data_IF_328230285531
#
_entry.id   IF_328230285531
#
_cell.length_a   1.000
_cell.length_b   1.000
_cell.length_c   1.000
_cell.angle_alpha   90.00
_cell.angle_beta   90.00
_cell.angle_gamma   90.00
#
_symmetry.space_group_name_H-M   'P 1'
#
loop_
_entity.id
_entity.type
_entity.pdbx_description
1 polymer ?
#
# COMPACT_ATOMS: atom_id res chain seq x y z
N UNK A 1 -24.50 27.05 20.65
CA UNK A 1 -24.75 26.03 20.53
C UNK A 1 -23.96 24.80 19.41
N UNK A 2 -22.78 24.98 19.54
CA UNK A 2 -21.70 24.28 19.03
C UNK A 2 -21.75 22.54 19.12
N UNK A 3 -22.66 21.47 19.52
CA UNK A 3 -22.38 20.34 20.13
C UNK A 3 -21.98 19.38 18.51
N UNK A 4 -20.81 19.78 18.17
CA UNK A 4 -19.92 18.22 17.16
C UNK A 4 -19.44 17.50 17.96
N UNK A 5 -21.03 16.47 18.32
CA UNK A 5 -20.64 15.06 19.04
C UNK A 5 -19.86 14.24 18.35
N UNK A 6 -18.57 14.37 18.34
CA UNK A 6 -17.69 13.71 17.45
C UNK A 6 -17.88 12.21 16.78
N UNK A 7 -19.17 11.66 16.65
CA UNK A 7 -19.29 10.56 16.27
C UNK A 7 -19.83 10.76 14.85
N UNK A 8 -19.58 11.21 14.26
CA UNK A 8 -19.70 11.53 12.47
C UNK A 8 -19.02 10.90 11.54
N UNK A 9 -19.26 9.72 11.44
CA UNK A 9 -18.50 8.87 10.30
C UNK A 9 -19.81 9.96 9.43
N UNK A 10 -19.33 10.47 8.21
CA UNK A 10 -20.27 11.58 7.60
C UNK A 10 -21.31 10.02 6.72
N UNK A 11 -22.62 11.05 7.06
CA UNK A 11 -24.02 10.01 6.76
C UNK A 11 -23.75 9.93 5.50
N UNK A 12 -23.16 10.52 4.17
CA UNK A 12 -22.92 10.38 3.06
C UNK A 12 -21.57 10.28 2.57
N UNK A 13 -21.05 9.08 1.80
CA UNK A 13 -19.67 9.30 1.06
C UNK A 13 -20.93 9.87 -0.54
N UNK A 14 -19.91 11.17 -0.15
CA UNK A 14 -19.96 12.05 -1.27
C UNK A 14 -19.03 11.46 -2.65
N UNK A 15 -19.44 11.27 -3.30
CA UNK A 15 -18.64 11.02 -4.75
C UNK A 15 -17.82 11.75 -4.99
N UNK A 16 -15.93 11.76 -5.58
CA UNK A 16 -15.26 12.65 -5.82
C UNK A 16 -15.86 12.97 -7.29
N UNK A 17 -14.76 14.53 -7.09
CA UNK A 17 -14.84 15.17 -8.42
C UNK A 17 -13.97 14.38 -9.02
N UNK A 18 -14.18 14.75 -10.54
CA UNK A 18 -13.06 14.24 -11.80
C UNK A 18 -12.12 14.41 -11.35
N UNK A 19 -10.46 13.03 -11.38
CA UNK A 19 -9.69 13.96 -11.28
C UNK A 19 -8.49 13.30 -11.91
N UNK A 20 -7.33 13.10 -11.77
CA UNK A 20 -6.35 12.38 -12.46
C UNK A 20 -5.49 12.29 -10.93
N UNK A 21 -5.68 10.92 -11.00
CA UNK A 21 -4.66 10.09 -9.74
C UNK A 21 -3.43 9.89 -9.69
N UNK A 22 -2.03 10.51 -9.54
CA UNK A 22 -0.93 9.88 -9.87
C UNK A 22 -0.77 8.51 -8.82
N UNK A 23 -0.37 7.62 -10.16
CA UNK A 23 -0.06 6.00 -9.43
C UNK A 23 1.05 6.19 -8.41
N UNK A 24 0.90 5.67 -7.10
CA UNK A 24 1.79 5.41 -6.03
C UNK A 24 3.17 4.56 -6.36
N UNK A 25 4.08 4.91 -5.20
CA UNK A 25 5.20 4.34 -5.56
C UNK A 25 5.04 2.25 -5.85
N UNK A 26 3.98 1.99 -5.34
CA UNK A 26 3.80 0.60 -5.10
C UNK A 26 2.84 0.23 -6.66
N UNK A 27 1.71 0.71 -7.00
CA UNK A 27 1.22 1.08 -8.06
C UNK A 27 1.95 1.18 -9.50
N UNK A 28 3.15 2.07 -9.26
CA UNK A 28 4.32 1.98 -10.50
C UNK A 28 4.92 0.94 -10.89
N UNK A 29 5.56 0.15 -9.16
CA UNK A 29 6.46 -0.99 -9.62
C UNK A 29 5.79 -1.95 -10.17
N UNK A 30 4.43 -2.49 -9.68
CA UNK A 30 3.37 -3.46 -9.75
C UNK A 30 2.80 -3.34 -10.99
N UNK A 31 2.48 -2.23 -11.66
CA UNK A 31 1.83 -2.06 -13.28
C UNK A 31 3.28 -2.45 -14.08
N UNK A 32 4.20 -1.93 -13.69
CA UNK A 32 6.01 -2.32 -14.43
C UNK A 32 5.96 -3.63 -14.69
N UNK A 33 6.06 -4.10 -13.20
CA UNK A 33 6.17 -5.51 -13.38
C UNK A 33 5.11 -6.31 -14.43
N UNK A 34 3.49 -5.88 -14.20
CA UNK A 34 2.59 -6.54 -15.09
C UNK A 34 3.03 -6.54 -16.44
N UNK A 35 3.23 -5.57 -16.72
CA UNK A 35 3.47 -5.04 -18.42
C UNK A 35 4.89 -5.49 -18.91
N UNK A 36 5.73 -5.86 -18.15
CA UNK A 36 7.24 -5.85 -18.61
C UNK A 36 7.77 -7.05 -18.33
N UNK A 37 7.26 -7.88 -17.11
CA UNK A 37 7.91 -9.01 -16.69
C UNK A 37 8.73 -8.93 -15.20
N UNK A 38 9.35 -7.32 -15.71
CA UNK A 38 10.78 -6.93 -15.29
C UNK A 38 10.33 -6.06 -13.92
N UNK A 39 11.32 -6.65 -12.51
CA UNK A 39 11.15 -5.82 -11.30
C UNK A 39 11.85 -4.00 -11.69
N UNK A 40 11.10 -3.22 -10.86
CA UNK A 40 11.73 -1.94 -10.50
C UNK A 40 12.48 -2.65 -9.90
N UNK A 41 14.26 -2.22 -9.67
CA UNK A 41 15.01 -2.34 -8.98
C UNK A 41 14.99 -1.47 -7.66
N UNK A 42 14.93 -2.10 -6.52
CA UNK A 42 14.76 -1.76 -4.98
C UNK A 42 15.54 -0.50 -4.86
N UNK A 43 16.69 -0.48 -5.46
CA UNK A 43 17.41 0.89 -5.00
C UNK A 43 16.91 2.01 -5.91
N UNK A 44 15.92 2.03 -6.99
CA UNK A 44 15.17 2.88 -7.74
C UNK A 44 14.54 3.90 -6.78
N UNK A 45 15.28 4.78 -6.93
CA UNK A 45 14.38 5.97 -5.80
C UNK A 45 12.95 6.40 -7.22
N UNK A 46 12.18 6.63 -6.16
CA UNK A 46 10.45 6.99 -6.69
C UNK A 46 10.39 7.83 -6.20
N UNK A 47 9.72 9.22 -6.80
CA UNK A 47 8.81 10.18 -6.23
C UNK A 47 8.34 9.96 -4.87
N UNK A 48 8.29 9.92 -3.53
CA UNK A 48 7.77 9.30 -2.57
C UNK A 48 6.36 9.92 -2.60
N UNK A 49 5.22 9.04 -1.93
CA UNK A 49 4.00 9.33 -1.67
C UNK A 49 3.48 9.95 -0.79
N UNK A 50 3.00 11.21 -0.67
CA UNK A 50 2.19 12.25 -0.02
C UNK A 50 1.07 11.72 0.82
N UNK A 51 1.04 11.34 1.78
CA UNK A 51 -0.57 10.45 2.34
C UNK A 51 -1.29 11.72 2.92
N UNK A 52 -2.89 11.09 2.67
CA UNK A 52 -3.45 12.38 3.08
C UNK A 52 -5.08 11.51 3.80
N UNK A 53 -4.97 12.05 5.37
CA UNK A 53 -5.71 11.35 5.71
C UNK A 53 -5.66 9.47 6.38
N UNK A 54 -4.23 9.88 5.87
CA UNK A 54 -3.76 8.40 6.40
C UNK A 54 -3.36 7.36 5.53
N UNK A 55 -3.80 8.04 3.75
CA UNK A 55 -3.80 6.97 2.51
C UNK A 55 -3.15 7.69 1.86
N UNK A 56 -2.05 7.02 0.94
CA UNK A 56 -1.02 7.44 0.12
C UNK A 56 -2.22 7.64 -1.15
N UNK A 57 -2.96 6.47 -1.43
CA UNK A 57 -3.72 6.61 -2.36
C UNK A 57 -4.86 8.07 -2.53
N UNK A 58 -5.23 8.20 -1.47
CA UNK A 58 -6.05 9.26 -1.24
C UNK A 58 -5.50 10.93 -1.22
N UNK A 59 -4.16 11.02 -1.49
CA UNK A 59 -3.16 11.72 -1.61
C UNK A 59 -3.02 11.99 -2.90
N UNK A 60 -2.32 11.01 -3.67
CA UNK A 60 -2.14 11.14 -5.04
C UNK A 60 -3.38 11.42 -5.60
N UNK A 61 -4.42 11.88 -5.30
CA UNK A 61 -5.19 12.55 -6.35
C UNK A 61 -5.24 13.88 -6.39
N UNK A 62 -4.50 14.29 -5.54
CA UNK A 62 -3.97 15.55 -5.38
C UNK A 62 -2.23 16.58 -5.46
N UNK A 63 -1.73 14.94 -5.75
CA UNK A 63 -0.35 15.34 -5.74
C UNK A 63 0.23 15.66 -7.66
N UNK A 64 1.21 16.76 -7.41
CA UNK A 64 1.54 16.45 -8.74
C UNK A 64 3.01 15.98 -8.86
N UNK A 65 4.03 16.36 -10.11
CA UNK A 65 5.42 15.23 -10.03
C UNK A 65 6.16 16.45 -10.11
N UNK A 66 7.44 16.48 -9.01
CA UNK A 66 8.41 17.37 -9.06
C UNK A 66 9.91 17.03 -10.32
N UNK A 67 9.97 18.05 -10.49
CA UNK A 67 11.38 18.15 -11.32
C UNK A 67 12.07 16.72 -10.70
N UNK A 68 12.85 16.91 -9.73
CA UNK A 68 13.27 15.43 -9.00
C UNK A 68 12.54 14.27 -9.72
N UNK A 69 11.02 14.35 -8.86
CA UNK A 69 10.50 13.12 -9.68
C UNK A 69 10.37 12.40 -11.00
N UNK A 70 10.54 13.32 -12.40
CA UNK A 70 10.67 13.04 -13.32
C UNK A 70 11.95 12.79 -13.79
N UNK A 71 12.80 12.84 -13.45
CA UNK A 71 14.11 12.65 -13.10
C UNK A 71 13.85 10.69 -12.50
N UNK A 72 13.56 10.47 -11.38
CA UNK A 72 13.36 9.30 -10.97
C UNK A 72 12.24 8.47 -11.37
N UNK A 73 10.92 9.08 -12.51
CA UNK A 73 10.61 7.98 -13.41
C UNK A 73 11.34 7.76 -14.42
N UNK A 74 12.29 8.58 -14.49
CA UNK A 74 13.41 8.10 -16.19
C UNK A 74 13.90 7.45 -15.98
N UNK A 75 14.52 7.35 -15.08
CA UNK A 75 15.68 6.19 -14.07
C UNK A 75 15.33 4.92 -14.35
N UNK A 76 14.11 4.82 -13.70
CA UNK A 76 12.87 4.06 -13.38
C UNK A 76 12.99 3.20 -14.61
N UNK A 77 12.45 3.68 -15.90
CA UNK A 77 12.13 2.91 -17.11
C UNK A 77 12.82 3.07 -17.96
N UNK A 78 13.71 3.60 -18.12
CA UNK A 78 15.01 3.50 -18.51
C UNK A 78 15.80 1.68 -18.34
N UNK A 79 15.79 1.77 -16.81
CA UNK A 79 16.17 0.85 -16.16
C UNK A 79 15.65 -0.97 -16.34
N UNK A 80 14.24 -0.70 -16.52
CA UNK A 80 13.21 -1.51 -16.57
C UNK A 80 13.41 -1.94 -18.14
N UNK A 81 13.03 -0.89 -18.73
CA UNK A 81 13.36 -0.96 -20.64
C UNK A 81 14.47 -1.39 -20.91
N UNK A 82 15.32 -1.48 -20.65
CA UNK A 82 16.90 -1.87 -21.26
C UNK A 82 16.83 -3.39 -20.40
N UNK A 83 16.46 -3.69 -19.31
CA UNK A 83 16.24 -5.13 -19.10
C UNK A 83 15.31 -5.97 -19.85
N UNK A 84 14.00 -5.41 -20.12
CA UNK A 84 12.82 -5.78 -20.80
C UNK A 84 13.57 -6.06 -22.25
N UNK A 85 14.27 -5.35 -23.09
CA UNK A 85 14.67 -5.35 -24.52
C UNK A 85 15.52 -6.77 -24.52
N UNK A 86 16.12 -6.59 -23.54
CA UNK A 86 17.47 -7.86 -23.25
C UNK A 86 16.96 -8.98 -23.28
N UNK A 87 15.90 -9.30 -22.33
CA UNK A 87 15.20 -10.55 -21.87
C UNK A 87 14.12 -10.95 -22.32
N UNK A 88 13.34 -9.77 -23.39
CA UNK A 88 11.67 -10.57 -23.32
C UNK A 88 11.40 -11.15 -22.64
N UNK A 89 10.88 -11.06 -21.30
CA UNK A 89 10.51 -12.54 -20.20
C UNK A 89 9.09 -12.19 -20.63
N UNK A 90 9.05 -13.75 -21.55
CA UNK A 90 7.52 -14.54 -21.34
C UNK A 90 6.79 -14.08 -22.43
N UNK A 91 7.85 -13.51 -23.67
CA UNK A 91 7.26 -13.22 -25.41
C UNK A 91 6.42 -12.18 -25.09
N UNK A 92 6.74 -10.79 -23.94
CA UNK A 92 6.76 -9.64 -24.10
C UNK A 92 6.44 -8.89 -25.40
N UNK A 93 6.93 -8.98 -26.52
CA UNK A 93 6.80 -8.57 -27.76
C UNK A 93 6.72 -10.23 -28.40
N UNK A 94 5.48 -10.09 -28.89
CA UNK A 94 4.81 -11.21 -29.89
C UNK A 94 5.28 -10.91 -31.08
N UNK A 95 6.30 -10.96 -31.12
CA UNK A 95 7.05 -10.80 -32.84
C UNK A 95 8.41 -10.55 -32.94
N UNK A 96 8.86 -10.93 -34.47
CA UNK A 96 10.40 -10.81 -34.25
C UNK A 96 11.01 -9.62 -34.60
N UNK A 97 11.47 -9.12 -32.92
CA UNK A 97 12.31 -7.72 -33.23
C UNK A 97 12.84 -7.30 -35.04
N UNK A 98 12.07 -6.26 -35.65
CA UNK A 98 12.82 -5.47 -36.66
C UNK A 98 11.66 -6.11 -37.85
N UNK A 99 11.11 -7.40 -38.30
CA UNK A 99 10.08 -6.78 -38.78
C UNK A 99 9.02 -6.46 -39.11
N UNK A 100 8.43 -6.22 -40.38
CA UNK A 100 7.90 -5.58 -41.06
C UNK A 100 6.63 -5.38 -39.68
N UNK A 101 5.26 -4.36 -39.35
CA UNK A 101 4.69 -4.09 -38.62
C UNK A 101 5.31 -4.68 -37.25
N UNK A 102 6.08 -4.90 -36.30
CA UNK A 102 5.99 -5.89 -35.07
C UNK A 102 6.29 -4.22 -34.37
N UNK A 103 7.01 -3.26 -34.50
CA UNK A 103 7.26 -2.03 -34.17
C UNK A 103 5.65 -1.90 -33.07
N UNK A 104 4.91 -1.02 -34.81
CA UNK A 104 3.57 -0.94 -34.89
C UNK A 104 2.04 -2.09 -33.68
N UNK A 105 2.73 -3.30 -34.10
CA UNK A 105 1.62 -4.48 -33.29
C UNK A 105 2.14 -4.28 -31.77
N UNK A 106 3.61 -4.00 -31.60
CA UNK A 106 3.99 -3.90 -30.18
C UNK A 106 3.17 -2.31 -29.34
N UNK A 107 3.35 -1.32 -29.84
CA UNK A 107 3.09 0.08 -29.57
C UNK A 107 1.55 -0.17 -29.26
N UNK A 108 0.74 -1.12 -30.27
CA UNK A 108 -0.77 -0.97 -29.89
C UNK A 108 -1.16 -1.78 -28.81
N UNK A 109 0.04 -2.67 -28.78
CA UNK A 109 -0.71 -4.08 -27.47
C UNK A 109 0.41 -3.56 -26.15
N UNK A 110 1.11 -3.13 -26.25
CA UNK A 110 1.90 -2.89 -24.88
C UNK A 110 1.01 -1.09 -24.35
N UNK A 111 1.17 -0.20 -25.44
CA UNK A 111 0.40 0.75 -25.21
C UNK A 111 -1.35 0.78 -24.58
N UNK A 112 -1.96 -0.55 -25.06
CA UNK A 112 -3.14 -0.58 -24.74
C UNK A 112 -3.41 -1.00 -23.03
N UNK A 113 -2.56 -1.78 -22.42
CA UNK A 113 -2.30 -1.96 -21.37
C UNK A 113 -1.38 -0.90 -20.32
N UNK A 114 -0.29 0.16 -20.91
CA UNK A 114 -0.24 0.83 -20.46
C UNK A 114 -0.88 2.15 -20.21
N UNK A 115 -1.67 2.75 -20.90
CA UNK A 115 -2.19 3.45 -21.25
C UNK A 115 -4.09 3.49 -20.59
N UNK A 116 -4.19 2.00 -20.55
CA UNK A 116 -5.45 1.38 -20.03
C UNK A 116 -6.33 1.48 -20.65
N UNK A 117 -6.56 1.76 -21.92
CA UNK A 117 -7.38 2.07 -23.25
C UNK A 117 -6.83 1.94 -24.34
N UNK A 118 -7.79 1.85 -25.52
CA UNK A 118 -6.88 1.66 -26.97
C UNK A 118 -6.02 3.19 -27.24
N UNK A 119 -4.92 3.07 -28.07
CA UNK A 119 -4.13 4.06 -28.59
C UNK A 119 -5.10 4.74 -29.32
N UNK A 120 -5.16 6.37 -29.39
CA UNK A 120 -5.48 6.36 -30.94
C UNK A 120 -4.35 6.34 -32.03
N UNK A 121 -4.85 6.76 -33.44
CA UNK A 121 -4.04 6.12 -34.25
C UNK A 121 -2.52 7.39 -34.16
N UNK A 122 -3.00 9.12 -34.08
CA UNK A 122 -2.03 9.52 -33.41
C UNK A 122 -0.75 9.41 -32.48
N UNK A 123 -1.43 8.65 -31.42
CA UNK A 123 -0.43 8.19 -30.57
C UNK A 123 0.51 6.85 -30.84
N UNK A 124 -0.34 5.86 -31.75
CA UNK A 124 0.33 4.94 -32.11
C UNK A 124 1.36 5.43 -33.28
N UNK A 125 1.49 6.45 -34.13
CA UNK A 125 2.22 7.01 -34.98
C UNK A 125 3.72 7.81 -34.24
N UNK A 126 3.32 8.12 -33.36
CA UNK A 126 4.07 8.78 -32.43
C UNK A 126 4.96 8.27 -31.63
N UNK A 127 4.48 6.89 -31.12
CA UNK A 127 5.14 6.27 -30.52
C UNK A 127 6.33 5.42 -31.34
N UNK A 128 5.64 5.19 -32.53
CA UNK A 128 6.11 4.09 -33.71
C UNK A 128 7.69 5.06 -33.96
N UNK A 129 7.10 6.61 -34.84
CA UNK A 129 8.04 7.45 -34.73
C UNK A 129 9.38 7.47 -33.83
N UNK A 130 9.34 7.64 -32.46
CA UNK A 130 9.82 7.31 -31.34
C UNK A 130 10.85 5.97 -31.43
N UNK A 131 10.33 4.71 -31.77
CA UNK A 131 11.10 3.64 -31.51
C UNK A 131 12.18 3.77 -33.16
N UNK A 132 11.42 4.12 -34.28
CA UNK A 132 12.02 4.12 -35.70
C UNK A 132 13.32 4.76 -35.82
N UNK A 133 13.43 5.70 -34.84
CA UNK A 133 14.04 6.84 -34.66
C UNK A 133 15.51 6.32 -33.67
N UNK A 134 14.99 5.81 -32.52
CA UNK A 134 15.81 5.17 -31.66
C UNK A 134 16.67 3.82 -32.56
N UNK A 135 15.80 3.26 -33.04
CA UNK A 135 16.23 2.21 -33.85
C UNK A 135 17.38 2.45 -34.56
N UNK A 136 17.18 3.70 -35.58
CA UNK A 136 17.90 4.07 -36.50
C UNK A 136 19.64 4.99 -36.25
N UNK A 137 19.26 5.02 -35.22
CA UNK A 137 20.25 6.59 -34.64
C UNK A 137 21.02 5.47 -33.93
N UNK A 138 20.69 4.39 -32.82
CA UNK A 138 21.39 3.26 -32.22
C UNK A 138 22.17 2.02 -32.80
N UNK A 139 21.37 1.77 -34.13
CA UNK A 139 21.62 0.74 -34.85
C UNK A 139 21.33 -0.72 -34.64
N UNK A 140 20.27 -0.61 -34.03
CA UNK A 140 19.50 -2.04 -33.65
C UNK A 140 17.95 -1.90 -33.21
N UNK A 141 17.13 -2.75 -33.76
CA UNK A 141 15.82 -3.02 -33.28
C UNK A 141 15.28 -2.80 -32.16
N UNK A 142 16.10 -3.37 -31.05
CA UNK A 142 15.82 -3.67 -29.58
C UNK A 142 15.91 -2.06 -29.20
N UNK A 143 16.63 -1.33 -29.51
CA UNK A 143 16.71 0.04 -29.10
C UNK A 143 15.50 0.69 -29.12
N UNK A 144 14.49 0.29 -30.76
CA UNK A 144 13.04 0.92 -30.58
C UNK A 144 12.29 0.68 -29.60
N UNK A 145 12.57 -0.94 -29.27
CA UNK A 145 11.38 -1.76 -28.28
C UNK A 145 11.68 -0.95 -26.73
N UNK A 146 13.03 -0.88 -26.42
CA UNK A 146 13.46 -0.13 -25.14
C UNK A 146 13.04 1.70 -24.82
N UNK A 147 13.00 2.33 -25.98
CA UNK A 147 12.60 4.13 -25.86
C UNK A 147 11.20 3.93 -26.08
N UNK A 148 10.84 3.11 -26.66
CA UNK A 148 8.71 2.83 -26.62
C UNK A 148 8.85 2.72 -25.39
N UNK A 149 8.97 1.27 -24.47
CA UNK A 149 9.00 1.22 -23.26
C UNK A 149 8.96 2.20 -22.08
N UNK A 150 10.80 2.97 -22.33
CA UNK A 150 11.00 3.80 -21.19
C UNK A 150 10.26 4.93 -21.48
N UNK A 151 9.90 5.17 -22.82
CA UNK A 151 8.77 7.06 -23.14
C UNK A 151 7.38 6.35 -22.32
N UNK A 152 6.86 5.39 -22.62
CA UNK A 152 5.28 4.95 -22.30
C UNK A 152 5.18 5.09 -21.10
N UNK A 153 6.07 4.62 -20.17
CA UNK A 153 6.43 4.40 -18.68
C UNK A 153 6.96 6.06 -18.26
N UNK A 154 7.12 6.86 -18.86
CA UNK A 154 6.99 8.06 -18.48
C UNK A 154 6.04 8.83 -18.45
N UNK A 155 5.06 8.38 -19.52
CA UNK A 155 3.87 9.25 -19.75
C UNK A 155 2.81 10.17 -18.80
N UNK A 156 2.30 11.03 -19.55
CA UNK A 156 1.30 10.98 -18.36
C UNK A 156 0.17 10.10 -18.15
N UNK A 157 -0.12 9.49 -19.21
CA UNK A 157 -1.00 8.51 -19.67
C UNK A 157 -1.04 7.57 -18.91
N UNK A 158 0.30 7.00 -18.65
CA UNK A 158 0.87 6.18 -17.65
C UNK A 158 0.99 6.35 -16.10
N UNK A 159 1.66 7.38 -16.08
CA UNK A 159 1.16 8.10 -14.86
C UNK A 159 0.16 8.33 -13.81
N UNK A 160 -0.75 8.59 -14.45
CA UNK A 160 -1.64 8.91 -13.85
C UNK A 160 -2.77 8.01 -14.42
N UNK A 161 -3.88 7.65 -13.70
CA UNK A 161 -5.11 6.91 -13.64
C UNK A 161 -6.18 8.31 -13.99
N UNK A 162 -6.75 8.41 -15.44
CA UNK A 162 -8.18 8.88 -15.55
C UNK A 162 -8.99 8.71 -14.89
N UNK A 163 -9.68 10.03 -13.99
CA UNK A 163 -11.07 9.64 -13.68
C UNK A 163 -12.02 10.78 -13.95
N UNK A 164 -11.94 11.38 -15.29
CA UNK A 164 -12.53 12.20 -15.61
C UNK A 164 -14.41 11.82 -16.31
N UNK A 165 -14.61 10.78 -16.57
CA UNK A 165 -16.00 9.85 -16.69
C UNK A 165 -15.87 10.60 -18.29
N UNK A 166 -17.74 10.12 -18.51
CA UNK A 166 -18.00 9.90 -19.80
C UNK A 166 -19.26 11.39 -19.88
N UNK A 167 -18.69 12.27 -19.77
CA UNK A 167 -18.89 13.47 -20.42
C UNK A 167 -20.43 14.07 -19.64
N UNK A 168 -21.19 13.07 -18.72
CA UNK A 168 -22.36 13.27 -18.12
C UNK A 168 -22.07 13.80 -16.88
N UNK A 169 -22.70 14.62 -16.84
CA UNK A 169 -22.34 15.35 -15.22
C UNK A 169 -23.37 14.55 -14.48
N UNK A 170 -23.45 13.63 -13.62
CA UNK A 170 -23.91 12.89 -12.35
C UNK A 170 -24.67 13.86 -11.58
N UNK A 171 -25.92 13.77 -11.89
CA UNK A 171 -26.79 14.84 -10.52
C UNK A 171 -27.38 13.78 -9.48
N UNK A 172 -27.03 13.79 -8.52
CA UNK A 172 -28.02 13.24 -7.02
C UNK A 172 -27.27 13.92 -5.82
N UNK A 173 -28.25 13.78 -4.94
CA UNK A 173 -27.58 14.78 -3.90
C UNK A 173 -26.69 13.68 -3.26
N UNK A 174 -25.91 12.97 -3.83
CA UNK A 174 -24.81 12.10 -3.29
C UNK A 174 -23.57 12.15 -4.03
N UNK A 175 -23.83 13.00 -4.66
CA UNK A 175 -22.56 13.26 -5.43
C UNK A 175 -21.70 15.02 -5.39
N UNK A 176 -20.40 14.98 -5.66
CA UNK A 176 -20.05 16.17 -5.31
C UNK A 176 -20.10 16.89 -7.12
N UNK A 177 -20.56 18.57 -6.91
CA UNK A 177 -20.41 19.38 -7.50
C UNK A 177 -18.79 18.68 -9.08
N UNK A 178 -18.98 18.63 -10.46
CA UNK A 178 -18.24 17.84 -11.10
C UNK A 178 -17.76 16.05 -10.70
N UNK A 179 -18.82 15.73 -10.24
CA UNK A 179 -18.37 14.27 -10.12
C UNK A 179 -19.49 13.54 -11.90
N UNK A 180 -18.67 12.90 -12.02
CA UNK A 180 -19.32 12.01 -13.37
C UNK A 180 -18.82 10.80 -13.25
N UNK A 181 -20.17 9.78 -13.98
CA UNK A 181 -19.65 7.92 -13.80
C UNK A 181 -18.47 7.87 -14.69
N UNK A 182 -17.64 6.39 -14.37
CA UNK A 182 -16.81 6.24 -15.21
C UNK A 182 -17.09 5.53 -16.10
N UNK A 183 -15.97 5.37 -17.39
CA UNK A 183 -16.83 5.18 -18.66
C UNK A 183 -15.97 3.22 -18.30
N UNK A 184 -16.17 2.52 -18.92
CA UNK A 184 -15.52 1.40 -18.84
C UNK A 184 -14.46 0.79 -18.67
N UNK A 185 -13.48 1.90 -19.36
CA UNK A 185 -12.06 1.78 -19.28
C UNK A 185 -11.20 2.24 -18.11
N UNK A 186 -12.08 3.59 -17.24
CA UNK A 186 -11.88 3.88 -16.11
C UNK A 186 -12.47 2.93 -14.92
N UNK A 187 -13.49 2.14 -14.78
CA UNK A 187 -14.02 1.30 -14.32
C UNK A 187 -12.66 0.04 -14.25
N UNK A 188 -12.68 -0.57 -15.56
CA UNK A 188 -11.52 -1.71 -15.86
C UNK A 188 -10.09 -1.19 -14.51
N UNK A 189 -9.71 0.17 -14.96
CA UNK A 189 -8.82 1.06 -14.00
C UNK A 189 -8.81 0.58 -12.50
N UNK A 190 -10.01 1.60 -12.23
CA UNK A 190 -10.59 1.25 -11.28
C UNK A 190 -10.54 -0.34 -9.89
N UNK A 191 -11.07 -1.24 -10.50
CA UNK A 191 -11.26 -2.51 -10.42
C UNK A 191 -9.87 -3.03 -10.22
N UNK A 192 -8.68 -2.90 -11.06
CA UNK A 192 -7.31 -3.44 -11.51
C UNK A 192 -6.69 -2.83 -10.04
N UNK A 193 -7.22 -1.32 -9.86
CA UNK A 193 -5.50 -1.12 -8.40
C UNK A 193 -6.27 -1.05 -7.69
N UNK A 194 -7.77 -1.01 -7.50
CA UNK A 194 -8.52 -1.69 -6.18
C UNK A 194 -8.15 -2.87 -5.37
N UNK A 195 -8.36 -4.24 -6.57
CA UNK A 195 -8.10 -5.17 -6.05
C UNK A 195 -6.71 -6.18 -6.47
N UNK A 196 -5.76 -5.66 -7.19
CA UNK A 196 -4.55 -6.00 -8.05
C UNK A 196 -3.18 -4.98 -7.49
N UNK A 197 -3.67 -3.61 -6.87
CA UNK A 197 -2.90 -2.69 -6.91
C UNK A 197 -1.97 -2.23 -8.31
N UNK A 198 -2.74 -3.09 -9.43
CA UNK A 198 -1.12 -3.18 -10.67
C UNK A 198 -2.78 -2.61 -11.84
N UNK A 199 -1.62 -2.31 -13.40
CA UNK A 199 -2.48 -1.91 -14.59
C UNK A 199 -3.31 -2.74 -14.94
N UNK A 200 -4.81 -3.01 -15.27
CA UNK A 200 -5.77 -4.15 -15.92
C UNK A 200 -5.12 -4.89 -16.65
N UNK A 201 -5.43 -6.60 -16.59
CA UNK A 201 -5.21 -7.06 -17.72
C UNK A 201 -5.99 -6.99 -18.81
N UNK A 202 -5.38 -8.00 -19.77
CA UNK A 202 -6.07 -7.91 -21.12
C UNK A 202 -8.06 -7.99 -20.89
N UNK A 203 -7.77 -9.28 -20.15
CA UNK A 203 -9.27 -9.27 -20.01
C UNK A 203 -10.54 -8.45 -19.54
N UNK A 204 -9.73 -8.05 -18.72
CA UNK A 204 -10.77 -6.68 -17.95
C UNK A 204 -10.70 -5.25 -19.03
N UNK A 205 -9.45 -5.22 -20.07
CA UNK A 205 -9.37 -4.17 -21.08
C UNK A 205 -10.22 -4.70 -22.72
N UNK A 206 -10.75 -5.80 -22.14
CA UNK A 206 -11.89 -6.74 -23.05
C UNK A 206 -12.87 -6.45 -23.23
N UNK A 207 -13.10 -6.84 -21.51
CA UNK A 207 -14.51 -6.46 -21.02
C UNK A 207 -14.73 -4.99 -21.04
N UNK A 208 -13.90 -4.05 -20.68
CA UNK A 208 -14.23 -2.87 -21.10
C UNK A 208 -14.72 -2.21 -22.51
N UNK A 209 -13.77 -2.70 -23.65
CA UNK A 209 -14.19 -2.86 -25.06
C UNK A 209 -15.44 -3.32 -25.13
N UNK A 210 -15.90 -4.65 -24.41
CA UNK A 210 -17.34 -4.63 -24.95
C UNK A 210 -18.45 -3.76 -23.90
N UNK A 211 -18.18 -2.94 -23.11
CA UNK A 211 -18.96 -1.95 -22.13
C UNK A 211 -19.56 -3.21 -21.31
N UNK A 212 -19.13 -4.24 -20.73
CA UNK A 212 -19.70 -5.04 -19.81
C UNK A 212 -19.34 -4.86 -18.39
N UNK A 213 -18.62 -3.37 -18.15
CA UNK A 213 -18.33 -3.11 -17.03
C UNK A 213 -18.71 -2.15 -15.86
N UNK A 214 -19.86 -2.14 -17.16
CA UNK A 214 -20.57 -0.86 -15.95
C UNK A 214 -21.98 -1.72 -15.36
N UNK A 215 -22.36 -2.75 -15.80
CA UNK A 215 -23.49 -3.77 -15.17
C UNK A 215 -22.78 -4.85 -13.84
N UNK A 216 -23.78 -4.47 -13.25
CA UNK A 216 -23.73 -5.05 -11.82
C UNK A 216 -22.96 -6.67 -11.52
N UNK A 217 -23.73 -7.34 -12.53
CA UNK A 217 -23.13 -9.03 -12.78
C UNK A 217 -22.21 -9.06 -13.45
N UNK A 218 -21.70 -8.54 -14.23
CA UNK A 218 -20.34 -8.92 -14.92
C UNK A 218 -19.71 -8.23 -14.12
N UNK A 219 -19.33 -7.07 -13.36
CA UNK A 219 -18.81 -6.62 -12.84
C UNK A 219 -17.97 -7.28 -11.63
N UNK A 220 -19.06 -7.80 -11.22
CA UNK A 220 -18.74 -8.83 -10.03
C UNK A 220 -18.00 -10.37 -10.05
N UNK A 221 -18.30 -10.79 -11.80
CA UNK A 221 -17.84 -12.10 -12.53
C UNK A 221 -15.92 -11.36 -12.04
N UNK A 222 -15.68 -10.25 -12.85
CA UNK A 222 -14.37 -9.97 -12.80
C UNK A 222 -13.77 -9.76 -11.32
N UNK A 223 -14.31 -9.27 -10.60
CA UNK A 223 -14.09 -8.79 -9.21
C UNK A 223 -13.44 -9.98 -8.83
N UNK A 224 -14.29 -11.14 -8.77
CA UNK A 224 -14.46 -12.47 -8.21
C UNK A 224 -12.82 -13.27 -8.71
N UNK A 225 -12.74 -13.08 -10.37
CA UNK A 225 -11.48 -13.75 -10.62
C UNK A 225 -10.70 -13.06 -10.30
N UNK A 226 -10.06 -11.64 -9.75
CA UNK A 226 -9.33 -10.73 -9.77
C UNK A 226 -8.67 -10.91 -8.27
N UNK A 227 -9.94 -11.19 -7.52
CA UNK A 227 -9.55 -11.66 -5.69
C UNK A 227 -8.71 -12.71 -5.61
N UNK A 228 -9.82 -13.54 -7.07
CA UNK A 228 -8.64 -15.12 -6.67
C UNK A 228 -7.28 -15.30 -7.40
N UNK A 229 -6.81 -14.54 -7.87
CA UNK A 229 -5.67 -14.33 -8.29
C UNK A 229 -4.17 -13.69 -7.70
N UNK A 230 -3.26 -13.95 -7.93
CA UNK A 230 -1.75 -13.63 -7.18
C UNK A 230 -1.42 -12.35 -7.04
N UNK A 231 -2.28 -11.45 -8.07
CA UNK A 231 -2.12 -9.61 -7.87
C UNK A 231 -2.92 -9.08 -6.52
N UNK A 232 -3.98 -10.25 -6.20
CA UNK A 232 -5.03 -9.86 -4.95
C UNK A 232 -4.43 -9.94 -3.45
N UNK A 233 -3.16 -10.97 -3.76
CA UNK A 233 -2.46 -11.24 -2.61
C UNK A 233 -1.46 -10.59 -2.53
N UNK A 234 -0.75 -9.73 -3.42
CA UNK A 234 0.37 -8.85 -3.33
C UNK A 234 -0.54 -7.40 -2.82
N UNK A 235 -1.62 -7.18 -3.64
CA UNK A 235 -2.10 -5.67 -3.20
C UNK A 235 -3.07 -5.88 -1.55
N UNK A 236 -3.59 -6.85 -1.19
CA UNK A 236 -3.44 -7.18 0.55
C UNK A 236 -2.40 -6.74 1.14
N UNK A 237 -1.18 -7.08 0.89
CA UNK A 237 0.09 -6.93 1.69
C UNK A 237 0.21 -5.69 1.54
N UNK A 238 0.30 -5.01 0.56
CA UNK A 238 0.33 -3.67 0.34
C UNK A 238 -0.40 -2.78 1.22
N UNK A 239 -1.40 -3.05 1.25
CA UNK A 239 -2.82 -2.34 2.32
C UNK A 239 -2.58 -2.42 3.37
N UNK A 240 -1.91 -3.98 4.00
CA UNK A 240 -1.63 -4.14 5.41
C UNK A 240 -0.22 -3.07 5.71
N UNK A 241 0.55 -3.37 4.92
CA UNK A 241 1.62 -2.90 5.31
C UNK A 241 1.76 -1.11 5.23
N UNK A 242 0.74 -0.53 4.43
CA UNK A 242 0.57 1.05 4.87
C UNK A 242 -0.57 0.90 5.84
N UNK A 243 -1.22 0.49 6.20
CA UNK A 243 -2.67 0.89 6.95
C UNK A 243 -1.55 0.26 8.57
N UNK A 244 -0.66 -0.75 8.53
CA UNK A 244 0.00 -0.86 9.75
C UNK A 244 1.23 0.33 9.94
N UNK A 245 1.53 0.74 9.15
CA UNK A 245 2.84 1.38 8.57
C UNK A 245 4.20 0.58 8.90
N UNK A 246 3.97 0.12 8.83
CA UNK A 246 5.18 -1.63 8.50
C UNK A 246 6.41 -1.08 8.01
N UNK A 247 6.40 -0.30 6.69
CA UNK A 247 8.07 0.18 6.40
C UNK A 247 8.67 0.69 7.24
N UNK A 248 8.32 1.45 8.03
CA UNK A 248 9.23 2.45 8.83
C UNK A 248 9.69 1.33 10.07
N UNK A 249 9.23 -0.23 10.49
CA UNK A 249 10.06 -1.22 10.84
C UNK A 249 11.79 -0.76 10.69
N UNK A 250 11.94 -0.86 8.85
CA UNK A 250 13.60 -0.72 8.63
C UNK A 250 14.26 0.47 9.50
N UNK A 251 13.44 1.35 9.66
CA UNK A 251 14.23 2.51 10.70
C UNK A 251 13.64 2.61 12.17
N UNK A 252 12.68 1.28 12.49
CA UNK A 252 13.16 1.06 13.56
C UNK A 252 14.29 1.12 14.97
N UNK A 253 14.97 1.75 15.71
CA UNK A 253 16.40 1.83 16.32
C UNK A 253 15.52 1.54 17.40
N UNK A 254 16.56 0.22 18.01
CA UNK A 254 15.89 0.04 19.60
C UNK A 254 17.49 -0.04 20.02
N UNK A 255 17.35 0.78 21.31
CA UNK A 255 18.62 0.40 22.58
C UNK A 255 18.92 -1.10 22.67
N UNK A 256 20.04 -1.65 21.92
CA UNK A 256 20.08 -2.97 22.57
C UNK A 256 20.64 -3.01 23.87
N UNK A 257 20.94 -2.40 25.23
CA UNK A 257 20.78 -2.47 26.23
C UNK A 257 19.35 -3.11 27.25
N UNK A 258 18.67 -2.40 26.50
CA UNK A 258 16.87 -2.50 26.67
C UNK A 258 16.44 -3.44 26.07
N UNK A 259 16.59 -3.75 24.83
CA UNK A 259 15.97 -5.01 24.21
C UNK A 259 16.97 -5.62 23.54
N UNK A 260 17.71 -6.98 24.24
CA UNK A 260 18.29 -7.36 23.46
C UNK A 260 18.38 -8.49 22.17
N UNK A 261 17.22 -8.38 21.94
CA UNK A 261 16.80 -8.99 20.60
C UNK A 261 16.98 -8.03 19.46
N UNK A 262 16.99 -7.04 19.64
CA UNK A 262 17.12 -5.86 18.55
C UNK A 262 18.26 -5.93 17.96
N UNK A 263 17.90 -5.87 16.38
CA UNK A 263 19.17 -6.01 15.11
C UNK A 263 18.93 -5.55 14.25
N UNK A 264 19.65 -5.57 13.25
CA UNK A 264 18.97 -5.04 11.57
C UNK A 264 18.11 -5.99 10.82
N UNK A 265 17.88 -6.86 11.13
CA UNK A 265 17.09 -8.18 10.84
C UNK A 265 15.94 -8.26 11.35
N UNK A 266 15.75 -8.06 12.64
CA UNK A 266 14.51 -8.12 13.30
C UNK A 266 13.24 -7.83 12.77
N UNK A 267 13.46 -6.07 12.31
CA UNK A 267 12.38 -5.05 11.56
C UNK A 267 11.61 -5.93 10.53
N UNK A 268 12.60 -6.06 9.45
CA UNK A 268 11.86 -7.09 8.20
C UNK A 268 11.16 -8.20 8.64
N UNK A 269 11.82 -8.75 9.72
CA UNK A 269 11.56 -10.34 10.25
C UNK A 269 10.01 -10.04 10.62
N UNK A 270 9.70 -9.34 11.56
CA UNK A 270 8.72 -8.48 11.83
C UNK A 270 7.55 -8.26 11.11
N UNK A 271 7.87 -7.27 9.80
CA UNK A 271 7.10 -7.09 8.85
C UNK A 271 6.72 -7.95 8.04
N UNK A 272 7.94 -9.05 7.51
CA UNK A 272 7.37 -10.51 7.40
C UNK A 272 6.18 -11.05 7.58
N UNK A 273 6.40 -11.02 9.02
CA UNK A 273 5.85 -12.50 9.56
C UNK A 273 4.17 -11.46 9.43
N UNK A 274 4.07 -10.93 10.02
CA UNK A 274 2.99 -9.98 10.30
C UNK A 274 2.12 -10.29 8.34
N UNK A 275 2.60 -9.86 7.75
CA UNK A 275 2.45 -10.04 6.31
C UNK A 275 2.17 -10.80 5.73
N UNK A 276 2.57 -12.21 6.12
CA UNK A 276 2.69 -13.93 5.92
C UNK A 276 1.38 -14.21 6.64
N UNK A 277 1.22 -13.48 7.97
CA UNK A 277 0.15 -13.84 8.62
C UNK A 277 -1.36 -13.72 7.69
N UNK A 278 -1.69 -12.28 7.94
CA UNK A 278 -2.63 -11.88 6.99
C UNK A 278 -2.59 -12.05 5.59
N UNK A 279 -2.27 -12.74 4.81
CA UNK A 279 -1.91 -13.25 3.16
C UNK A 279 -2.09 -14.75 4.10
N UNK A 280 -1.88 -15.62 4.44
CA UNK A 280 -2.14 -16.93 4.75
C UNK A 280 -3.84 -17.04 5.32
N UNK A 281 -4.14 -15.89 6.10
CA UNK A 281 -5.84 -15.98 7.06
C UNK A 281 -6.58 -15.12 6.28
N UNK A 282 -6.35 -14.26 4.93
CA UNK A 282 -7.29 -13.82 3.98
C UNK A 282 -7.56 -15.11 3.13
N UNK A 283 -6.40 -15.70 2.35
CA UNK A 283 -6.46 -16.17 0.96
C UNK A 283 -6.20 -18.15 1.48
N UNK A 284 -5.94 -18.50 2.19
CA UNK A 284 -5.20 -19.51 2.30
C UNK A 284 -6.34 -20.25 3.42
N UNK A 285 -7.23 -19.85 4.33
CA UNK A 285 -8.15 -19.99 5.45
C UNK A 285 -9.22 -19.37 5.32
N UNK A 286 -9.22 -18.24 4.28
CA UNK A 286 -10.43 -17.47 4.70
C UNK A 286 -11.39 -16.94 5.80
N UNK A 287 -10.27 -16.37 6.08
CA UNK A 287 -11.26 -16.09 7.73
C UNK A 287 -11.97 -14.57 7.74
N UNK A 288 -12.51 -14.77 8.49
CA UNK A 288 -13.51 -13.06 8.62
C UNK A 288 -13.05 -12.34 8.95
N UNK A 289 -12.80 -10.60 8.73
CA UNK A 289 -12.40 -9.87 8.56
C UNK A 289 -11.90 -9.21 10.91
N UNK A 290 -12.68 -9.83 11.20
CA UNK A 290 -13.02 -10.08 12.46
C UNK A 290 -12.11 -10.58 13.12
N UNK A 291 -11.37 -12.09 12.98
CA UNK A 291 -10.98 -12.80 13.40
C UNK A 291 -9.22 -12.18 13.48
N UNK A 292 -9.26 -11.66 12.72
CA UNK A 292 -7.85 -10.83 12.14
C UNK A 292 -7.79 -10.17 13.71
N UNK A 293 -8.19 -9.88 14.40
CA UNK A 293 -8.03 -9.53 15.44
C UNK A 293 -8.08 -10.11 16.77
N UNK A 294 -8.44 -11.42 16.60
CA UNK A 294 -8.80 -12.66 17.73
C UNK A 294 -8.10 -13.83 17.53
N UNK A 295 -7.25 -14.49 16.31
CA UNK A 295 -6.84 -15.29 16.04
C UNK A 295 -5.96 -15.76 16.55
N UNK A 296 -5.19 -16.73 17.16
CA UNK A 296 -4.01 -16.66 17.56
C UNK A 296 -2.90 -17.39 17.41
N UNK A 297 -2.99 -17.15 15.84
CA UNK A 297 -2.19 -18.24 14.86
C UNK A 297 -0.90 -17.89 14.03
N UNK A 298 0.06 -17.55 14.27
CA UNK A 298 1.10 -16.60 13.34
C UNK A 298 2.20 -17.29 12.47
N UNK A 299 2.33 -17.14 11.44
CA UNK A 299 3.25 -16.89 10.77
C UNK A 299 5.09 -16.48 11.66
N UNK A 300 5.65 -17.25 11.91
CA UNK A 300 6.40 -17.22 12.28
C UNK A 300 8.23 -17.55 12.35
N UNK A 301 8.82 -17.09 11.94
CA UNK A 301 10.57 -17.28 11.48
C UNK A 301 11.49 -17.59 13.13
N UNK A 302 12.42 -17.75 12.92
CA UNK A 302 13.27 -17.99 14.53
C UNK A 302 13.55 -16.37 15.11
N UNK A 303 13.73 -15.38 14.19
CA UNK A 303 13.58 -14.18 14.91
C UNK A 303 12.37 -13.57 15.83
N UNK A 304 11.26 -13.94 14.70
CA UNK A 304 10.25 -13.58 15.39
C UNK A 304 9.61 -14.20 16.66
N UNK A 305 10.14 -15.54 16.78
CA UNK A 305 9.85 -16.58 17.60
C UNK A 305 10.61 -15.94 18.99
N UNK A 306 11.62 -15.81 19.05
CA UNK A 306 12.44 -15.37 19.81
C UNK A 306 11.81 -14.12 20.41
N UNK A 307 10.85 -13.15 19.81
CA UNK A 307 10.27 -12.40 20.40
C UNK A 307 8.96 -13.19 21.07
N UNK A 308 8.28 -13.71 20.71
CA UNK A 308 6.93 -14.16 21.19
C UNK A 308 7.86 -15.12 22.53
N UNK A 309 9.17 -15.81 22.84
CA UNK A 309 9.29 -16.35 23.66
C UNK A 309 9.80 -15.14 24.94
N UNK A 310 9.68 -14.19 24.94
CA UNK A 310 9.55 -13.39 25.61
C UNK A 310 8.23 -13.34 26.69
N UNK A 311 7.11 -13.49 26.22
CA UNK A 311 5.80 -13.02 26.43
C UNK A 311 5.41 -14.00 28.04
N UNK A 312 4.78 -13.52 28.91
CA UNK A 312 4.71 -14.41 29.94
C UNK A 312 3.68 -15.73 30.13
N UNK A 313 4.07 -16.22 30.38
CA UNK A 313 3.70 -17.53 30.01
C UNK A 313 3.95 -18.56 28.45
N UNK A 314 4.85 -18.14 28.20
CA UNK A 314 5.39 -18.86 26.84
C UNK A 314 5.84 -20.17 27.35
N UNK A 315 7.03 -20.08 27.95
CA UNK A 315 7.59 -20.79 28.64
C UNK A 315 6.78 -22.43 28.91
N UNK A 316 5.71 -21.79 30.01
CA UNK A 316 4.54 -22.67 30.01
C UNK A 316 4.29 -23.66 28.81
N UNK A 317 4.31 -23.70 27.57
CA UNK A 317 3.75 -24.08 26.56
C UNK A 317 4.18 -25.43 26.03
N UNK A 318 5.56 -25.82 26.52
CA UNK A 318 6.38 -26.94 25.98
C UNK A 318 6.66 -26.92 24.47
N UNK A 319 7.52 -27.24 23.83
CA UNK A 319 8.32 -27.84 22.58
C UNK A 319 7.83 -28.31 21.88
N UNK A 320 6.60 -29.49 22.42
CA UNK A 320 6.01 -30.46 21.43
C UNK A 320 4.86 -29.82 20.41
N UNK A 321 5.30 -28.63 19.86
CA UNK A 321 4.37 -28.47 18.30
C UNK A 321 3.63 -26.78 19.47
N UNK A 322 4.20 -25.70 18.68
CA UNK A 322 3.59 -24.49 19.29
C UNK A 322 2.56 -24.31 17.62
N UNK A 323 1.86 -25.17 18.61
CA UNK A 323 0.57 -25.04 17.07
C UNK A 323 -0.70 -24.06 17.94
N UNK A 324 -0.41 -22.61 16.78
CA UNK A 324 -1.68 -22.06 16.73
C UNK A 324 -2.80 -21.35 17.81
N UNK A 325 -3.01 -23.05 18.59
CA UNK A 325 -4.13 -21.81 19.73
C UNK A 325 -3.05 -21.87 20.77
N UNK A 326 -1.62 -21.72 21.27
CA UNK A 326 -1.00 -21.63 22.57
C UNK A 326 -0.70 -20.20 22.49
N UNK A 327 -0.53 -19.19 21.73
CA UNK A 327 0.01 -18.14 22.01
C UNK A 327 -1.02 -17.39 22.92
N UNK A 328 0.01 -16.60 23.88
CA UNK A 328 -0.71 -15.32 25.08
C UNK A 328 -1.36 -14.47 23.87
N UNK A 329 -0.61 -13.98 22.82
CA UNK A 329 -1.12 -12.78 22.05
C UNK A 329 -2.17 -13.57 21.18
N UNK A 330 -3.17 -12.13 20.71
CA UNK A 330 -4.58 -12.25 19.96
C UNK A 330 -4.66 -11.17 18.86
N UNK A 331 -4.37 -11.76 17.43
CA UNK A 331 -5.02 -10.88 16.57
C UNK A 331 -3.40 -9.69 16.12
N UNK A 332 -3.89 -9.26 15.45
CA UNK A 332 -2.80 -8.29 14.94
C UNK A 332 -2.09 -7.02 15.56
N UNK A 333 -3.44 -6.94 16.74
CA UNK A 333 -2.76 -5.49 17.46
C UNK A 333 -1.65 -5.87 18.36
N UNK A 334 -1.36 -7.30 18.61
CA UNK A 334 -0.84 -8.29 19.61
C UNK A 334 0.40 -8.40 19.14
N UNK A 335 0.63 -8.91 17.62
CA UNK A 335 1.80 -8.91 16.92
C UNK A 335 3.08 -7.85 16.88
N UNK A 336 4.35 -8.56 17.81
CA UNK A 336 5.31 -7.25 17.79
C UNK A 336 5.31 -6.31 17.07
N UNK A 337 5.62 -6.72 15.64
CA UNK A 337 5.52 -5.42 14.26
C UNK A 337 4.39 -4.70 14.43
N UNK A 338 3.49 -4.56 15.14
CA UNK A 338 2.43 -3.43 15.71
C UNK A 338 3.26 -2.97 16.49
N UNK A 339 3.26 -3.90 17.81
CA UNK A 339 4.19 -3.20 19.18
C UNK A 339 5.37 -2.19 19.07
N UNK A 340 6.38 -3.15 18.24
CA UNK A 340 7.25 -2.33 17.94
C UNK A 340 7.40 -1.26 17.10
N UNK A 341 6.04 -0.72 16.16
CA UNK A 341 6.19 -0.01 15.20
C UNK A 341 5.77 1.15 16.16
N UNK A 342 4.91 0.89 17.38
CA UNK A 342 4.60 2.04 18.18
C UNK A 342 4.69 2.16 19.44
N UNK A 343 6.14 2.35 19.63
CA UNK A 343 6.76 2.18 20.40
C UNK A 343 8.11 3.37 20.46
N UNK A 344 9.12 3.63 21.49
CA UNK A 344 10.47 4.70 21.32
C UNK A 344 11.21 3.58 21.33
N UNK A 345 12.38 4.19 20.84
CA UNK A 345 14.02 3.55 20.98
C UNK A 345 14.30 2.46 22.42
N UNK A 346 14.04 3.33 23.72
CA UNK A 346 14.12 3.35 24.69
C UNK A 346 13.14 2.29 25.77
N UNK A 347 12.02 2.47 25.17
CA UNK A 347 10.29 2.54 25.94
C UNK A 347 9.79 2.03 24.54
N UNK A 348 8.51 1.25 25.45
CA UNK A 348 7.47 1.06 25.07
C UNK A 348 6.29 2.51 25.05
N UNK A 349 5.21 2.47 24.55
CA UNK A 349 4.74 3.71 24.31
C UNK A 349 2.94 2.92 24.25
N UNK A 350 2.30 2.75 25.14
CA UNK A 350 0.74 3.05 25.52
C UNK A 350 0.13 3.87 24.40
N UNK A 351 0.67 5.35 24.71
CA UNK A 351 0.03 6.62 23.89
C UNK A 351 0.46 6.27 22.28
N UNK A 352 1.54 6.20 22.21
CA UNK A 352 1.02 5.65 20.38
C UNK A 352 0.53 4.68 19.79
N UNK A 353 0.62 3.31 20.72
CA UNK A 353 -0.64 2.67 20.70
C UNK A 353 -2.05 2.53 20.00
N UNK A 354 -2.26 3.29 21.64
CA UNK A 354 -3.53 3.58 21.44
C UNK A 354 -4.28 4.69 20.09
N UNK A 355 -3.18 5.68 19.82
CA UNK A 355 -2.96 6.62 18.60
C UNK A 355 -3.46 5.61 17.49
N UNK A 356 -2.21 4.90 17.32
CA UNK A 356 -2.64 3.98 16.16
C UNK A 356 -3.99 3.20 15.92
N UNK A 357 -4.54 3.06 17.44
CA UNK A 357 -5.58 1.96 16.72
C UNK A 357 -6.76 2.86 16.61
N UNK A 358 -6.64 4.18 17.41
CA UNK A 358 -7.85 5.69 16.63
C UNK A 358 -7.98 6.12 15.57
N UNK A 359 -7.18 6.35 15.21
CA UNK A 359 -6.67 6.97 13.93
C UNK A 359 -6.77 5.93 12.12
N UNK A 360 -5.96 4.36 12.76
CA UNK A 360 -5.67 3.83 11.56
C UNK A 360 -6.70 2.87 11.39
N UNK A 361 -7.65 2.65 12.46
CA UNK A 361 -8.66 1.97 12.75
C UNK A 361 -9.90 1.88 12.99
N UNK A 362 -10.01 2.89 13.72
CA UNK A 362 -11.33 3.33 14.16
C UNK A 362 -11.91 4.67 13.58
N UNK A 363 -10.82 5.19 12.68
CA UNK A 363 -10.69 6.44 11.85
C UNK A 363 -11.28 7.81 12.74
N UNK A 364 -10.84 7.85 13.97
CA UNK A 364 -10.96 8.96 15.08
C UNK A 364 -9.45 10.16 14.78
N UNK A 365 -10.06 10.84 15.08
CA UNK A 365 -9.48 12.23 15.06
C UNK A 365 -8.80 12.19 16.47
N UNK A 366 -7.15 12.52 16.28
CA UNK A 366 -6.60 12.89 17.33
C UNK A 366 -6.08 14.48 17.29
N UNK A 367 -5.99 15.09 18.10
CA UNK A 367 -5.85 16.55 18.34
C UNK A 367 -4.31 16.23 18.08
N UNK A 368 -3.27 17.33 17.94
CA UNK A 368 -1.88 17.54 17.87
C UNK A 368 -1.67 18.37 19.33
N UNK A 369 -0.70 17.09 19.61
CA UNK A 369 -0.04 18.10 21.31
C UNK A 369 -0.07 19.14 21.10
N UNK A 370 0.05 19.69 22.74
CA UNK A 370 0.63 20.95 23.16
C UNK A 370 1.71 20.86 22.84
N UNK A 371 2.16 22.32 22.39
CA UNK A 371 3.42 22.83 22.09
C UNK A 371 4.75 22.44 23.20
N UNK A 372 4.16 21.98 24.42
CA UNK A 372 4.94 22.47 25.72
C UNK A 372 4.77 21.04 26.26
N UNK A 373 4.65 19.95 25.40
CA UNK A 373 4.82 18.55 26.31
C UNK A 373 6.31 17.93 26.98
N UNK A 374 5.90 17.98 28.39
CA UNK A 374 6.68 17.54 28.97
C UNK A 374 7.62 16.42 28.68
N UNK A 375 8.41 15.86 29.39
CA UNK A 375 8.45 13.92 29.39
C UNK A 375 7.83 13.83 30.80
N UNK A 376 7.19 12.45 30.52
CA UNK A 376 6.66 11.54 31.43
C UNK A 376 7.97 11.52 32.48
N UNK A 377 7.90 11.39 33.49
CA UNK A 377 8.33 11.40 34.87
C UNK A 377 9.58 10.20 35.02
N UNK A 378 10.67 10.01 35.35
CA UNK A 378 11.38 8.64 35.55
C UNK A 378 10.50 7.75 36.53
N UNK A 379 10.42 6.31 36.75
CA UNK A 379 10.18 5.84 38.10
C UNK A 379 10.31 6.58 39.28
N UNK A 380 9.91 6.74 40.07
CA UNK A 380 9.77 6.85 41.53
C UNK A 380 8.96 5.77 42.63
N UNK A 381 9.14 6.31 43.84
CA UNK A 381 8.60 5.58 44.57
C UNK A 381 7.36 5.55 44.49
N UNK A 382 6.68 6.49 44.33
CA UNK A 382 5.64 6.99 43.96
C UNK A 382 4.27 6.17 43.04
N UNK A 383 5.12 6.39 41.31
CA UNK A 383 5.18 5.91 40.43
C UNK A 383 6.13 4.99 40.03
N UNK A 384 5.97 3.71 39.97
CA UNK A 384 6.64 2.63 39.49
C UNK A 384 6.51 2.02 38.50
N UNK A 385 5.37 1.70 37.72
CA UNK A 385 5.18 1.07 36.59
C UNK A 385 4.94 2.35 35.27
N UNK A 386 4.71 1.90 34.33
CA UNK A 386 4.73 2.81 33.17
C UNK A 386 3.07 3.02 33.55
N UNK A 387 2.36 2.48 33.88
CA UNK A 387 0.54 2.98 34.35
C UNK A 387 0.71 3.79 35.18
N UNK A 388 1.53 4.03 35.94
CA UNK A 388 1.46 4.49 37.32
C UNK A 388 1.76 5.88 36.88
N UNK A 389 2.91 5.93 36.40
CA UNK A 389 3.18 6.78 35.51
C UNK A 389 2.73 8.30 34.85
N UNK A 390 1.99 7.35 33.51
CA UNK A 390 0.62 7.97 33.10
C UNK A 390 -0.83 8.12 33.68
N UNK A 391 -0.67 7.74 34.94
CA UNK A 391 -1.76 7.95 35.35
C UNK A 391 -1.51 9.23 36.99
N UNK A 392 -0.07 8.95 36.86
CA UNK A 392 0.51 10.53 37.42
C UNK A 392 0.10 11.49 36.96
N UNK A 393 0.59 11.45 35.11
CA UNK A 393 0.75 12.43 34.01
C UNK A 393 -0.45 12.56 33.72
N UNK A 394 -1.55 11.94 33.75
CA UNK A 394 -2.92 12.56 33.89
C UNK A 394 -3.63 13.56 34.72
N UNK A 395 -2.95 13.42 35.53
CA UNK A 395 -3.61 14.77 36.73
C UNK A 395 -2.83 15.83 35.88
N UNK A 396 -1.98 16.60 35.35
CA UNK A 396 -2.15 17.54 34.79
C UNK A 396 -3.23 17.80 33.91
N UNK A 397 -3.78 19.26 33.74
CA UNK A 397 -5.36 18.90 33.00
C UNK A 397 -4.65 19.23 31.04
N UNK A 398 -3.59 19.62 30.94
CA UNK A 398 -2.91 19.68 29.36
C UNK A 398 -2.49 18.21 28.75
N UNK A 399 -2.14 17.31 30.00
CA UNK A 399 -1.98 16.02 28.86
C UNK A 399 -2.96 15.20 29.63
N UNK A 400 -4.21 15.15 30.15
CA UNK A 400 -5.26 14.47 30.76
C UNK A 400 -6.15 13.92 29.43
N UNK A 401 -6.60 15.11 28.74
CA UNK A 401 -7.85 15.14 28.10
C UNK A 401 -6.92 14.27 26.31
N UNK A 402 -5.65 13.94 26.36
CA UNK A 402 -5.27 13.06 25.22
C UNK A 402 -4.92 12.09 26.10
N UNK A 403 -4.39 11.57 26.69
CA UNK A 403 -4.07 10.85 27.88
C UNK A 403 -5.03 9.56 28.22
N UNK A 404 -6.24 10.51 28.50
CA UNK A 404 -7.58 9.73 28.93
C UNK A 404 -8.38 8.89 27.69
N UNK A 405 -8.09 9.16 26.41
CA UNK A 405 -8.70 8.92 25.19
C UNK A 405 -7.79 7.77 24.51
N UNK A 406 -6.54 7.94 24.72
CA UNK A 406 -5.33 7.15 24.39
C UNK A 406 -5.05 6.17 24.83
N UNK A 407 -4.47 6.29 25.85
CA UNK A 407 -3.39 5.20 26.73
C UNK A 407 -4.84 4.29 26.99
N UNK A 408 -5.67 4.17 27.70
CA UNK A 408 -6.06 2.81 28.01
C UNK A 408 -6.36 1.60 26.52
N UNK A 409 -6.27 1.68 25.58
CA UNK A 409 -6.40 1.27 24.47
C UNK A 409 -4.89 0.32 24.26
N UNK A 410 -3.87 1.01 24.45
CA UNK A 410 -2.58 0.86 24.50
C UNK A 410 -2.28 0.31 25.67
N UNK A 411 -2.26 0.48 26.79
CA UNK A 411 -2.48 0.00 28.33
C UNK A 411 -2.75 -1.59 28.21
N UNK A 412 -3.49 -1.88 27.71
CA UNK A 412 -4.47 -3.38 27.24
C UNK A 412 -3.04 -4.33 26.72
N UNK A 413 -2.07 -3.62 25.89
CA UNK A 413 -1.51 -3.82 25.27
C UNK A 413 0.34 -4.20 25.92
N UNK A 414 0.66 -3.75 26.74
CA UNK A 414 1.76 -3.66 27.83
C UNK A 414 2.58 -4.84 27.93
N UNK A 415 1.59 -5.40 27.99
CA UNK A 415 1.73 -7.03 28.62
C UNK A 415 2.58 -7.80 27.75
N UNK A 416 2.62 -7.28 26.49
CA UNK A 416 3.55 -7.58 25.72
C UNK A 416 4.75 -6.45 24.61
N UNK A 417 6.13 -7.72 24.87
CA UNK A 417 6.87 -6.52 23.81
C UNK A 417 6.48 -6.90 22.13
N UNK A 418 7.20 -5.72 21.70
CA UNK A 418 6.93 -5.07 19.99
C UNK A 418 8.56 -5.80 19.74
#
# INVERSE_FOLDING_TARGET
>A
DDDDDGDGIPDAVVAAPATLRRLTRSQYRHSVRALTGVEVPVDTALEPDTPSNGFVSVGNARTTISARGVEQYEDAAYAVAAAMAATDPGSRIPCTVGSEGCLENFVRTFGRRAFRRPLTEAEVTRWRAIGEDAATTLGTPNAGIEFVVAGMLQSPNFLFRSELGSGGAATSDTLAEGAHYFDDWEMASRIAFTVCDETPDDALLDAAAAGELTDAESLRGHVERLVASDCARRAVRTLFDEVFGLAELEHVVKDPEVYPLASSTLGPALRDSLLATVERWSFDENRPYDEFFTARDFVVNADVEAVFATDPGYADLGTEGVNEAAMVRSGLLTHPATLARNSHAEATSPTLRGKFVRTALLCQSVPAPPDDVGELPEPNAEARTLRERLESHRTNPACASCHAFLDPIGLALEQFDG
#
